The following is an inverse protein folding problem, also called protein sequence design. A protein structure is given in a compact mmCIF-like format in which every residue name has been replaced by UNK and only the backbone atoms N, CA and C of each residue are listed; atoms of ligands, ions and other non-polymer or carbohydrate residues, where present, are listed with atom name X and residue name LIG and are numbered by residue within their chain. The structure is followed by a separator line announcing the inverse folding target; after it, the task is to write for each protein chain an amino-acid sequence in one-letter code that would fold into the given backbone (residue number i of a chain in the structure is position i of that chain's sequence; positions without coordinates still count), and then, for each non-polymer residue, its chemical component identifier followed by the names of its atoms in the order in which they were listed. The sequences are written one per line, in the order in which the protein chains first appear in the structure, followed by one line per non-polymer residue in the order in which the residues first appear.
data_IF_012857664323
#
_entry.id   IF_012857664323
#
_cell.length_a   1.000
_cell.length_b   1.000
_cell.length_c   1.000
_cell.angle_alpha   90.00
_cell.angle_beta   90.00
_cell.angle_gamma   90.00
#
_symmetry.space_group_name_H-M   'P 1'
#
loop_
_entity.id
_entity.type
_entity.pdbx_description
1 polymer ?
#
# COMPACT_ATOMS: atom_id res chain seq x y z
N UNK A 1 16.10 -13.21 18.99
CA UNK A 1 14.78 -11.85 19.47
C UNK A 1 14.89 -11.36 18.10
N UNK A 2 13.80 -11.00 17.38
CA UNK A 2 13.65 -10.35 16.56
C UNK A 2 13.10 -9.26 16.50
N UNK A 3 13.84 -8.32 16.47
CA UNK A 3 13.29 -6.71 17.29
C UNK A 3 11.99 -6.45 16.59
N UNK A 4 11.03 -6.27 17.09
CA UNK A 4 9.59 -5.98 17.03
C UNK A 4 9.60 -4.39 16.40
N UNK A 5 9.71 -3.82 15.42
CA UNK A 5 9.94 -2.50 14.86
C UNK A 5 8.67 -1.78 15.56
N UNK A 6 9.17 -0.66 16.37
CA UNK A 6 8.09 -0.08 17.34
C UNK A 6 7.98 1.19 15.68
N UNK A 7 7.00 0.92 15.30
CA UNK A 7 6.58 1.91 14.20
C UNK A 7 6.37 3.43 14.25
N UNK A 8 6.13 3.28 15.95
CA UNK A 8 6.21 4.98 16.35
C UNK A 8 7.11 5.75 16.25
N UNK A 9 8.04 5.38 15.57
CA UNK A 9 9.78 6.37 15.84
C UNK A 9 10.05 6.43 13.92
N UNK A 10 9.15 5.74 13.51
CA UNK A 10 9.18 5.93 11.66
C UNK A 10 8.81 7.38 11.60
N UNK A 11 10.28 8.44 10.90
CA UNK A 11 9.91 9.74 10.40
C UNK A 11 10.49 9.74 8.90
N UNK A 12 9.41 10.25 7.80
CA UNK A 12 9.95 10.40 6.90
C UNK A 12 10.75 11.54 6.61
N UNK A 13 12.03 10.51 5.76
CA UNK A 13 13.06 11.51 5.55
C UNK A 13 13.75 11.26 4.29
N UNK A 14 13.95 12.13 3.95
CA UNK A 14 14.68 12.12 2.06
C UNK A 14 15.70 11.37 2.43
N UNK A 15 16.71 11.21 3.31
CA UNK A 15 17.44 10.18 3.46
C UNK A 15 17.13 8.82 3.06
N UNK A 16 16.15 8.34 3.82
CA UNK A 16 15.62 7.01 3.01
C UNK A 16 15.40 7.03 1.57
N UNK A 17 15.63 7.61 0.72
CA UNK A 17 15.44 7.49 -0.60
C UNK A 17 17.22 7.41 -1.33
N UNK A 18 16.91 6.12 -1.91
CA UNK A 18 17.95 5.74 -2.50
C UNK A 18 18.82 4.67 -1.80
N UNK A 19 18.16 4.41 -0.32
CA UNK A 19 18.86 3.30 1.21
C UNK A 19 18.68 2.00 0.16
N UNK A 20 20.28 1.41 0.51
CA UNK A 20 20.39 0.13 0.17
C UNK A 20 19.86 -0.75 0.99
N UNK A 21 18.82 -2.16 0.45
CA UNK A 21 18.66 -2.90 1.10
C UNK A 21 19.19 -3.72 1.64
N UNK A 22 19.22 -4.20 3.15
CA UNK A 22 20.45 -5.11 3.59
C UNK A 22 20.50 -6.37 3.05
N UNK A 23 21.17 -7.07 3.48
CA UNK A 23 21.10 -8.54 2.55
C UNK A 23 20.21 -8.84 3.12
N UNK A 24 19.81 -9.05 4.16
CA UNK A 24 18.40 -9.97 4.26
C UNK A 24 17.35 -8.93 3.59
N UNK A 25 17.06 -7.88 3.48
CA UNK A 25 15.94 -8.14 2.69
C UNK A 25 15.97 -7.89 1.24
N UNK A 26 17.58 -8.16 1.10
CA UNK A 26 17.45 -8.26 -0.88
C UNK A 26 17.08 -9.67 -1.05
N UNK A 27 17.69 -10.92 -0.01
CA UNK A 27 17.27 -12.18 0.15
C UNK A 27 15.57 -12.22 0.32
N UNK A 28 14.97 -11.65 1.21
CA UNK A 28 13.72 -11.94 1.25
C UNK A 28 13.09 -11.07 -0.21
N UNK A 29 13.42 -10.07 -0.59
CA UNK A 29 12.74 -9.24 -1.79
C UNK A 29 13.53 -10.94 -3.18
N UNK A 30 14.31 -11.53 -3.15
CA UNK A 30 14.50 -12.43 -3.85
C UNK A 30 13.73 -13.73 -3.81
N UNK A 31 13.61 -13.80 -2.79
CA UNK A 31 12.63 -15.23 -2.32
C UNK A 31 11.38 -14.98 -2.99
N UNK A 32 10.95 -13.64 -2.04
CA UNK A 32 9.66 -12.88 -2.78
C UNK A 32 8.86 -13.22 -4.27
N UNK A 33 10.15 -12.57 -5.04
CA UNK A 33 9.99 -12.14 -6.67
C UNK A 33 10.59 -13.91 -7.42
N UNK A 34 10.78 -14.68 -6.90
CA UNK A 34 11.54 -16.25 -7.96
C UNK A 34 9.82 -16.62 -7.95
N UNK A 35 9.93 -16.29 -9.36
CA UNK A 35 8.80 -16.94 -9.81
C UNK A 35 8.71 -18.76 -9.83
N UNK A 36 9.44 -19.14 -9.62
CA UNK A 36 9.38 -20.47 -9.77
C UNK A 36 8.88 -21.06 -8.51
N UNK A 37 8.70 -20.19 -7.45
CA UNK A 37 7.56 -20.09 -5.82
C UNK A 37 6.33 -20.51 -6.55
N UNK A 38 5.47 -21.49 -5.33
CA UNK A 38 4.17 -20.80 -5.70
C UNK A 38 2.90 -20.32 -5.84
N UNK A 39 2.28 -19.80 -7.00
CA UNK A 39 1.77 -18.71 -7.30
C UNK A 39 0.64 -17.99 -6.44
N UNK A 40 0.53 -18.98 -5.53
CA UNK A 40 -0.84 -18.76 -4.27
C UNK A 40 -0.15 -19.09 -3.17
N UNK A 41 1.06 -18.86 -2.73
CA UNK A 41 1.87 -18.93 -1.35
C UNK A 41 0.84 -17.67 -0.85
N UNK A 42 0.78 -17.76 0.33
CA UNK A 42 0.47 -16.43 0.92
C UNK A 42 1.85 -16.08 1.78
N UNK A 43 2.22 -14.64 1.59
CA UNK A 43 4.07 -14.07 2.02
C UNK A 43 3.76 -13.17 2.85
N UNK A 44 2.08 -12.36 3.09
CA UNK A 44 1.44 -11.53 3.99
C UNK A 44 0.52 -11.15 4.43
N UNK A 45 0.23 -10.70 5.09
CA UNK A 45 -1.37 -10.42 5.83
C UNK A 45 -1.30 -9.27 6.39
N UNK A 46 -1.73 -7.97 5.59
CA UNK A 46 -1.64 -6.42 5.94
C UNK A 46 -3.68 -5.69 6.05
N UNK A 47 -3.77 -5.63 6.62
CA UNK A 47 -5.37 -5.05 7.20
C UNK A 47 -6.58 -5.86 6.34
N UNK A 48 -6.14 -7.14 6.88
CA UNK A 48 -7.13 -8.13 6.84
C UNK A 48 -7.05 -8.46 5.01
N UNK A 49 -5.97 -8.08 4.35
CA UNK A 49 -5.69 -8.43 3.15
C UNK A 49 -4.90 -10.06 2.94
N UNK A 50 -4.60 -11.07 2.33
CA UNK A 50 -3.86 -11.64 2.32
C UNK A 50 -2.94 -11.27 0.79
N UNK A 51 -1.96 -11.16 1.11
CA UNK A 51 -0.69 -10.95 -0.14
C UNK A 51 -0.36 -12.36 -1.09
N UNK A 52 -0.40 -12.92 -1.66
CA UNK A 52 0.30 -13.87 -2.65
C UNK A 52 1.54 -13.84 -3.46
N UNK A 53 1.94 -14.60 -3.73
CA UNK A 53 3.53 -14.67 -4.09
C UNK A 53 3.11 -14.22 -6.04
N UNK A 54 1.86 -14.01 -6.36
CA UNK A 54 1.26 -13.24 -8.03
C UNK A 54 1.45 -11.95 -7.63
N UNK A 55 0.73 -11.23 -6.72
CA UNK A 55 0.79 -9.90 -6.50
C UNK A 55 2.36 -9.04 -6.08
N UNK A 56 3.39 -9.98 -5.51
CA UNK A 56 4.54 -9.43 -5.13
C UNK A 56 5.15 -9.30 -6.69
N UNK A 57 4.89 -10.44 -8.03
CA UNK A 57 5.77 -10.44 -9.07
C UNK A 57 5.96 -9.06 -9.75
N UNK A 58 4.79 -8.47 -9.71
CA UNK A 58 4.67 -6.65 -10.17
C UNK A 58 5.31 -6.03 -9.55
N UNK A 59 6.27 -6.10 -8.28
CA UNK A 59 7.06 -5.45 -7.71
C UNK A 59 8.69 -5.68 -8.65
N UNK A 60 9.25 -4.49 -8.95
CA UNK A 60 10.93 -5.12 -9.34
C UNK A 60 10.68 -5.17 -10.77
N UNK A 61 9.63 -4.89 -11.74
CA UNK A 61 9.50 -5.26 -13.07
C UNK A 61 8.65 -3.94 -13.90
N UNK A 62 9.26 -3.42 -15.03
CA UNK A 62 8.68 -2.62 -15.61
C UNK A 62 7.05 -2.26 -15.97
N UNK A 63 5.94 -2.78 -15.30
CA UNK A 63 4.87 -3.03 -15.07
C UNK A 63 4.35 -2.11 -13.70
N UNK A 64 3.20 -1.96 -14.25
CA UNK A 64 2.55 -1.27 -13.11
C UNK A 64 2.49 -2.20 -11.83
N UNK A 65 2.36 -1.78 -10.64
CA UNK A 65 2.07 -2.19 -9.46
C UNK A 65 0.68 -2.97 -8.99
N UNK A 66 0.58 -4.06 -8.99
CA UNK A 66 -0.86 -4.39 -8.60
C UNK A 66 -1.45 -3.90 -7.30
N UNK A 67 -2.83 -3.07 -7.11
CA UNK A 67 -3.02 -2.68 -6.43
C UNK A 67 -3.76 -3.48 -5.02
N UNK A 68 -3.66 -4.38 -5.13
CA UNK A 68 -3.59 -4.95 -3.70
C UNK A 68 -1.92 -4.94 -2.67
N UNK A 69 -0.97 -4.50 -3.41
CA UNK A 69 0.28 -4.30 -2.92
C UNK A 69 0.06 -2.78 -2.93
N UNK A 70 -0.36 -1.80 -3.47
CA UNK A 70 -0.56 -0.16 -3.07
C UNK A 70 -1.18 0.00 -2.15
N UNK A 71 -2.28 -1.22 -2.04
CA UNK A 71 -3.46 -0.72 -0.77
C UNK A 71 -2.61 -1.01 0.42
N UNK A 72 -2.14 -2.29 0.56
CA UNK A 72 -1.66 -2.42 1.37
C UNK A 72 -0.55 -1.40 1.84
N UNK A 73 0.46 -1.22 1.38
CA UNK A 73 1.35 -0.14 1.33
C UNK A 73 0.82 1.04 2.30
N UNK A 74 -0.05 1.68 1.82
CA UNK A 74 -0.91 2.77 2.03
C UNK A 74 -1.70 2.26 3.27
N UNK A 75 -2.18 1.05 3.86
CA UNK A 75 -2.36 0.69 5.21
C UNK A 75 -1.72 0.95 6.35
N UNK A 76 -0.08 0.61 5.56
CA UNK A 76 0.98 0.66 6.65
C UNK A 76 1.29 2.30 6.80
N UNK A 77 1.50 2.58 5.68
CA UNK A 77 1.38 4.76 6.17
C UNK A 77 0.40 5.02 7.20
N UNK A 78 -1.18 4.55 6.82
CA UNK A 78 -2.22 4.70 7.70
C UNK A 78 -1.79 4.25 8.90
N UNK A 79 -1.51 3.77 9.54
CA UNK A 79 -0.88 2.88 10.99
C UNK A 79 -0.26 3.16 11.25
N UNK A 80 1.09 4.17 10.62
CA UNK A 80 2.22 4.55 11.20
C UNK A 80 1.75 6.25 11.23
N UNK A 81 1.06 7.11 11.07
CA UNK A 81 0.53 8.05 11.47
C UNK A 81 -0.36 8.42 12.17
N UNK A 82 -1.14 6.72 12.24
CA UNK A 82 -2.30 6.80 13.17
C UNK A 82 -1.26 6.49 14.94
N UNK A 83 -0.44 5.78 14.47
CA UNK A 83 0.39 5.36 15.63
C UNK A 83 1.13 6.93 16.53
N UNK A 84 1.28 7.92 15.36
CA UNK A 84 1.60 9.06 16.10
C UNK A 84 0.90 10.18 16.45
N UNK A 85 -0.33 9.60 16.26
CA UNK A 85 -1.77 10.76 16.45
C UNK A 85 -1.96 11.59 15.34
N UNK A 86 -1.73 11.40 13.72
CA UNK A 86 -2.05 12.12 12.94
C UNK A 86 -3.59 11.06 12.09
N UNK A 87 -4.60 11.28 12.47
CA UNK A 87 -5.44 10.57 11.47
C UNK A 87 -4.89 10.55 10.26
N UNK A 88 -5.09 9.40 9.40
CA UNK A 88 -5.03 9.17 8.08
C UNK A 88 -6.17 8.43 7.78
N UNK A 89 -6.87 8.75 6.35
CA UNK A 89 -7.57 7.54 5.64
C UNK A 89 -7.01 7.18 4.76
N UNK A 90 -6.56 5.73 3.86
CA UNK A 90 -6.56 5.65 2.47
C UNK A 90 -7.76 4.43 1.69
N UNK A 91 -8.05 5.11 0.79
CA UNK A 91 -9.28 4.74 -0.22
C UNK A 91 -8.71 3.35 -0.83
N UNK A 92 -9.49 2.51 -0.73
CA UNK A 92 -8.97 1.21 -1.76
C UNK A 92 -8.95 1.22 -3.09
N UNK A 93 -8.13 0.82 -3.74
CA UNK A 93 -8.04 1.59 -5.04
C UNK A 93 -9.18 1.02 -5.99
N UNK A 94 -9.85 -0.82 -6.02
CA UNK A 94 -10.60 -1.42 -6.62
C UNK A 94 -11.98 -0.34 -6.28
N UNK A 95 -12.22 0.04 -5.14
CA UNK A 95 -13.48 0.85 -5.03
C UNK A 95 -13.02 2.16 -5.70
N UNK A 96 -12.26 3.15 -5.61
CA UNK A 96 -12.01 4.25 -6.02
C UNK A 96 -12.10 3.92 -7.61
N UNK A 97 -11.72 2.85 -8.39
CA UNK A 97 -12.17 2.75 -9.61
C UNK A 97 -13.27 2.54 -10.25
N UNK A 98 -14.28 2.32 -9.19
CA UNK A 98 -15.96 2.26 -9.08
C UNK A 98 -16.39 3.44 -9.34
N UNK A 99 -15.49 4.31 -8.85
CA UNK A 99 -16.26 5.92 -9.22
C UNK A 99 -16.16 6.99 -10.54
N UNK A 100 -15.21 6.15 -11.45
CA UNK A 100 -15.32 6.30 -12.41
C UNK A 100 -16.32 5.14 -13.58
N UNK A 101 -16.34 6.25 -14.79
CA UNK A 101 -16.87 5.00 -15.93
C UNK A 101 -16.63 3.69 -15.87
N UNK A 102 -17.94 2.78 -16.01
CA UNK A 102 -18.88 3.06 -16.40
C UNK A 102 -19.70 2.58 -14.99
N UNK A 103 -19.41 2.61 -14.21
CA UNK A 103 -19.94 2.20 -12.50
C UNK A 103 -20.43 3.55 -12.55
N UNK A 104 -19.90 4.45 -11.86
CA UNK A 104 -20.32 5.96 -11.71
C UNK A 104 -20.83 5.75 -9.75
N UNK A 105 -20.26 4.97 -9.48
CA UNK A 105 -20.55 5.27 -8.05
C UNK A 105 -20.25 6.14 -7.11
N UNK A 106 -21.13 6.37 -6.30
CA UNK A 106 -21.14 7.79 -5.35
C UNK A 106 -19.93 7.42 -4.84
N UNK A 107 -18.41 8.60 -4.60
CA UNK A 107 -16.99 8.65 -3.71
C UNK A 107 -17.56 8.96 -2.10
N UNK A 108 -18.80 9.61 -2.02
CA UNK A 108 -19.15 9.80 -0.57
C UNK A 108 -19.34 8.70 0.44
N UNK A 109 -20.30 7.59 -0.64
CA UNK A 109 -20.14 6.22 0.07
C UNK A 109 -19.17 5.61 0.93
N UNK A 110 -17.90 6.21 0.38
CA UNK A 110 -16.77 4.98 0.39
C UNK A 110 -15.34 5.79 1.15
N UNK A 111 -16.05 6.87 1.57
CA UNK A 111 -15.07 7.90 2.38
C UNK A 111 -15.67 7.95 3.39
N UNK A 112 -14.61 8.01 4.75
CA UNK A 112 -14.72 8.17 6.07
C UNK A 112 -15.79 8.91 6.47
N UNK A 113 -17.01 8.84 7.50
CA UNK A 113 -17.93 9.65 8.25
C UNK A 113 -17.02 10.39 8.26
N UNK A 114 -17.45 11.90 8.93
CA UNK A 114 -16.83 13.61 9.42
C UNK A 114 -15.45 12.98 8.78
N UNK A 115 -14.93 13.21 7.58
CA UNK A 115 -13.79 13.76 6.01
C UNK A 115 -13.21 14.61 7.48
N UNK A 116 -13.85 15.53 7.97
CA UNK A 116 -12.98 17.04 8.54
C UNK A 116 -12.19 16.46 9.68
N UNK A 117 -12.70 15.34 10.19
CA UNK A 117 -11.38 14.68 11.25
C UNK A 117 -10.67 14.10 11.35
N UNK A 118 -10.02 13.78 9.62
CA UNK A 118 -8.96 13.30 9.66
C UNK A 118 -8.44 14.10 8.60
N UNK A 119 -6.66 14.69 8.96
CA UNK A 119 -5.71 15.02 8.53
C UNK A 119 -5.32 15.41 6.87
N UNK A 120 -5.77 13.41 6.35
CA UNK A 120 -5.24 13.16 5.52
C UNK A 120 -6.02 12.04 4.87
N UNK A 121 -6.65 12.36 3.36
CA UNK A 121 -7.40 11.58 2.79
C UNK A 121 -6.61 11.18 1.73
N UNK A 122 -5.70 10.04 1.37
CA UNK A 122 -5.14 9.42 0.20
C UNK A 122 -6.50 8.49 -0.36
N UNK A 123 -6.00 8.71 -1.95
CA UNK A 123 -7.29 8.22 -3.05
C UNK A 123 -6.51 8.16 -3.80
N UNK A 124 -6.01 6.49 -3.97
CA UNK A 124 -5.25 5.75 -5.16
C UNK A 124 -6.06 5.89 -6.71
N UNK A 125 -5.70 6.61 -7.55
CA UNK A 125 -6.29 6.05 -8.71
C UNK A 125 -5.38 5.89 -9.77
N UNK A 126 -5.97 4.99 -10.54
CA UNK A 126 -5.36 4.03 -11.52
C UNK A 126 -5.85 4.63 -12.46
N UNK A 127 -4.94 4.80 -14.33
CA UNK A 127 -5.08 4.98 -15.02
C UNK A 127 -4.36 3.79 -15.75
N UNK A 128 -4.45 3.73 -16.83
CA UNK A 128 -3.71 2.63 -18.03
C UNK A 128 -2.36 3.20 -17.91
N UNK A 129 -1.54 2.78 -17.27
CA UNK A 129 0.61 3.10 -17.03
C UNK A 129 0.59 3.63 -15.90
N UNK A 130 -0.28 4.44 -15.06
CA UNK A 130 -0.18 5.16 -13.86
C UNK A 130 -0.86 5.20 -13.17
N UNK A 131 -0.48 5.59 -11.37
CA UNK A 131 -0.50 5.00 -10.23
C UNK A 131 -1.11 7.06 -9.80
N UNK A 132 -1.78 7.82 -9.29
CA UNK A 132 -1.82 8.95 -8.90
C UNK A 132 -2.48 8.34 -7.24
N UNK A 133 -1.44 9.79 -6.59
CA UNK A 133 -2.51 9.30 -5.15
C UNK A 133 -2.71 11.11 -5.00
N UNK A 134 -4.27 10.95 -4.95
CA UNK A 134 -4.94 12.41 -4.60
C UNK A 134 -4.94 12.93 -2.79
N UNK A 135 -4.85 13.85 -2.71
CA UNK A 135 -4.51 13.98 -1.11
C UNK A 135 -5.42 15.74 -0.98
N UNK A 136 -6.38 15.10 0.25
CA UNK A 136 -6.89 16.23 0.49
C UNK A 136 -6.05 16.91 2.17
#
# INVERSE_FOLDING_TARGET
MTPQLTLHTVKAHLSCWGQKLTQTQENMLSQVLDSRGSPDERLAYVNNQILTRTDFWTLGRPQDVEGMILNSCLKVIEKLANDQGIKVFSANSYVVHTWFIPMMQNPEQHLPDKEDNFRWILVPVWRPGHWTICGK
#
